data_IF_265602658653
#
_entry.id   IF_265602658653
#
_cell.length_a   1.000
_cell.length_b   1.000
_cell.length_c   1.000
_cell.angle_alpha   90.00
_cell.angle_beta   90.00
_cell.angle_gamma   90.00
#
_symmetry.space_group_name_H-M   'P 1'
#
loop_
_entity.id
_entity.type
_entity.pdbx_description
1 polymer ?
#
# COMPACT_ATOMS: atom_id res chain seq x y z
N UNK A 1 16.70 -1.38 -11.95
CA UNK A 1 16.69 -0.89 -10.47
C UNK A 1 15.53 -1.03 -9.58
N UNK A 2 15.11 -1.52 -8.33
CA UNK A 2 13.82 -1.99 -8.04
C UNK A 2 13.60 -0.67 -7.04
N UNK A 3 12.14 0.07 -7.10
CA UNK A 3 11.58 1.28 -7.17
C UNK A 3 11.11 0.69 -5.54
N UNK A 4 11.60 1.47 -4.36
CA UNK A 4 10.65 1.14 -3.52
C UNK A 4 9.78 1.83 -2.90
N UNK A 5 8.80 0.80 -3.04
CA UNK A 5 7.13 1.96 -2.40
C UNK A 5 6.75 1.56 -0.90
N UNK A 6 7.17 3.07 -0.74
CA UNK A 6 7.12 3.44 0.76
C UNK A 6 5.59 3.52 1.06
N UNK A 7 5.15 2.75 2.21
CA UNK A 7 3.59 3.33 2.60
C UNK A 7 3.37 4.66 2.63
N UNK A 8 2.71 5.35 2.39
CA UNK A 8 2.39 7.15 2.13
C UNK A 8 1.42 6.70 3.56
N UNK A 9 2.05 7.75 4.60
CA UNK A 9 0.70 7.91 5.60
C UNK A 9 -0.34 8.48 5.59
N UNK A 10 -1.79 7.59 5.30
CA UNK A 10 -3.12 7.93 5.33
C UNK A 10 -3.88 8.88 5.87
N UNK A 11 -2.70 9.25 7.04
CA UNK A 11 -3.53 9.46 8.87
C UNK A 11 -2.07 10.33 9.21
N UNK A 12 -2.07 11.65 9.86
CA UNK A 12 -1.14 11.93 10.61
C UNK A 12 -0.93 11.58 11.76
N UNK A 13 -1.63 10.41 12.24
CA UNK A 13 -1.55 9.79 13.52
C UNK A 13 -1.24 8.00 12.96
N UNK A 14 -0.98 7.68 11.81
CA UNK A 14 -0.93 6.75 11.47
C UNK A 14 0.74 6.00 11.53
N UNK A 15 0.48 4.74 12.20
CA UNK A 15 2.12 4.66 13.00
C UNK A 15 2.17 2.94 11.95
N UNK A 16 1.36 2.20 12.16
CA UNK A 16 1.44 0.97 11.41
C UNK A 16 -0.25 0.74 10.50
N UNK A 17 0.01 -0.10 9.75
CA UNK A 17 -1.19 -0.40 8.78
C UNK A 17 -1.33 -1.99 8.61
N UNK A 18 -2.25 -2.42 8.63
CA UNK A 18 -2.28 -3.49 7.60
C UNK A 18 -2.66 -4.01 6.54
N UNK A 19 -1.95 -4.61 5.95
CA UNK A 19 -1.41 -4.86 4.35
C UNK A 19 -2.54 -6.12 4.36
N UNK A 20 -4.00 -5.80 3.62
CA UNK A 20 -5.12 -6.69 3.43
C UNK A 20 -4.84 -7.58 2.00
N UNK A 21 -4.25 -7.09 1.29
CA UNK A 21 -4.09 -7.82 -0.28
C UNK A 21 -3.17 -6.93 -1.26
N UNK A 22 -2.45 -8.19 -1.59
CA UNK A 22 -1.58 -7.51 -3.00
C UNK A 22 -2.45 -7.35 -4.05
N UNK A 23 -2.69 -6.54 -4.95
CA UNK A 23 -3.65 -6.52 -6.04
C UNK A 23 -2.78 -7.00 -7.50
N UNK A 24 -1.04 -7.20 -7.29
CA UNK A 24 -0.48 -7.01 -8.14
C UNK A 24 0.62 -8.19 -7.90
N UNK A 25 0.44 -9.31 -8.72
CA UNK A 25 1.50 -10.29 -8.95
C UNK A 25 2.85 -10.07 -8.94
N UNK A 26 3.98 -11.07 -8.70
CA UNK A 26 5.10 -10.83 -9.18
C UNK A 26 5.70 -11.44 -10.49
N UNK A 27 5.99 -10.13 -10.96
CA UNK A 27 6.51 -9.68 -12.35
C UNK A 27 5.38 -8.98 -13.13
N UNK A 28 4.64 -8.65 -12.64
CA UNK A 28 3.41 -8.12 -12.88
C UNK A 28 3.49 -6.37 -13.81
N UNK A 29 3.21 -5.79 -14.44
CA UNK A 29 3.44 -4.40 -15.04
C UNK A 29 2.46 -3.49 -14.52
N UNK A 30 3.49 -2.83 -13.71
CA UNK A 30 2.53 -1.39 -12.55
C UNK A 30 2.41 -0.07 -13.61
N UNK A 31 1.75 0.30 -13.94
CA UNK A 31 1.65 1.71 -14.75
C UNK A 31 0.53 3.18 -13.48
N UNK A 32 1.42 4.18 -13.75
CA UNK A 32 0.85 5.05 -12.69
C UNK A 32 -0.83 5.53 -13.17
N UNK A 33 -1.22 4.75 -11.73
CA UNK A 33 -2.28 4.98 -11.09
C UNK A 33 -3.25 3.54 -10.91
N UNK A 34 -2.31 2.62 -11.14
CA UNK A 34 -2.98 1.43 -11.15
C UNK A 34 -2.91 1.43 -9.41
N UNK A 35 -3.70 0.37 -8.64
CA UNK A 35 -3.81 0.00 -7.73
C UNK A 35 -3.10 -1.12 -7.40
N UNK A 36 -2.34 -0.98 -6.55
CA UNK A 36 -0.99 -1.93 -6.33
C UNK A 36 -1.48 -3.31 -4.59
N UNK A 37 -2.44 -2.80 -3.69
CA UNK A 37 -2.50 -3.10 -2.30
C UNK A 37 -3.08 -2.25 -2.09
N UNK A 38 -4.39 -3.31 -0.81
CA UNK A 38 -5.03 -2.77 -0.47
C UNK A 38 -4.75 -2.95 1.28
N UNK A 39 -4.38 -1.62 1.77
CA UNK A 39 -4.11 -1.39 3.34
C UNK A 39 -5.38 -1.11 3.84
N UNK A 40 -5.37 -2.03 5.21
CA UNK A 40 -6.43 -1.14 5.87
C UNK A 40 -6.07 -1.08 7.42
N UNK A 41 -6.57 0.32 7.59
CA UNK A 41 -5.50 1.30 8.39
C UNK A 41 -6.90 1.10 9.67
N UNK A 42 -6.51 0.76 10.62
CA UNK A 42 -7.70 0.56 12.07
C UNK A 42 -7.57 2.57 12.02
N UNK A 43 -8.48 2.59 11.78
CA UNK A 43 -9.07 4.03 12.14
C UNK A 43 -10.29 4.45 13.67
N UNK A 44 -10.04 3.51 14.54
CA UNK A 44 -10.93 3.32 15.13
C UNK A 44 -10.54 3.16 16.63
N UNK A 45 -9.83 4.18 17.26
CA UNK A 45 -9.97 4.73 18.62
C UNK A 45 -9.43 6.23 18.85
#
# INVERSE_FOLDING_TARGET
>A
MATEILMPALSPTMTEGNLVKWLVVQGDRVEPGDVIAEIETDKAT
#
